data_IF_827422431096
#
_entry.id   IF_827422431096
#
_cell.length_a   1.000
_cell.length_b   1.000
_cell.length_c   1.000
_cell.angle_alpha   90.00
_cell.angle_beta   90.00
_cell.angle_gamma   90.00
#
_symmetry.space_group_name_H-M   'P 1'
#
loop_
_entity.id
_entity.type
_entity.pdbx_description
1 polymer ?
#
# COMPACT_ATOMS: atom_id res chain seq x y z
N UNK A 1 2.22 -4.68 -8.56
CA UNK A 1 3.56 -5.02 -7.93
C UNK A 1 3.99 -6.00 -8.14
N UNK A 2 5.30 -5.75 -9.30
CA UNK A 2 5.83 -6.60 -9.69
C UNK A 2 7.38 -7.17 -9.29
N UNK A 3 8.01 -8.46 -9.26
CA UNK A 3 9.45 -8.50 -8.60
C UNK A 3 9.65 -9.63 -10.31
N UNK A 4 10.94 -9.57 -10.58
CA UNK A 4 11.57 -10.45 -11.57
C UNK A 4 10.24 -10.86 -12.16
N UNK A 5 9.26 -9.97 -12.89
CA UNK A 5 8.20 -10.32 -14.20
C UNK A 5 6.63 -11.14 -13.07
N UNK A 6 6.94 -11.38 -11.28
CA UNK A 6 5.72 -12.45 -10.93
C UNK A 6 5.18 -11.18 -10.29
N UNK A 7 3.97 -11.32 -10.65
CA UNK A 7 3.28 -10.24 -9.54
C UNK A 7 3.17 -10.98 -7.86
N UNK A 8 3.89 -9.65 -7.17
CA UNK A 8 3.89 -10.32 -5.78
C UNK A 8 3.26 -9.65 -4.82
N UNK A 9 2.36 -8.65 -5.08
CA UNK A 9 1.46 -7.67 -3.90
C UNK A 9 0.47 -6.92 -4.69
N UNK A 10 -0.41 -6.36 -4.49
CA UNK A 10 -1.60 -5.71 -5.05
C UNK A 10 -1.93 -4.23 -4.21
N UNK A 11 -2.06 -3.52 -4.08
CA UNK A 11 -2.72 -2.61 -3.41
C UNK A 11 -3.86 -1.63 -3.91
N UNK A 12 -4.95 -1.65 -2.99
CA UNK A 12 -6.28 -1.15 -3.18
C UNK A 12 -6.31 0.24 -2.42
N UNK A 13 -7.53 1.20 -2.43
CA UNK A 13 -8.05 2.19 -1.68
C UNK A 13 -9.81 1.90 -2.06
N UNK A 14 -9.87 1.92 -0.37
CA UNK A 14 -11.34 1.92 0.15
C UNK A 14 -11.77 3.19 0.94
N UNK A 15 -12.87 3.20 0.73
CA UNK A 15 -13.34 4.48 1.57
C UNK A 15 -14.58 4.39 1.93
N UNK A 16 -14.90 4.00 3.31
CA UNK A 16 -15.31 3.99 4.25
C UNK A 16 -15.76 4.39 5.80
N UNK A 17 -16.99 4.67 6.61
CA UNK A 17 -16.77 5.47 7.61
C UNK A 17 -16.39 6.86 8.11
N UNK A 18 -16.30 7.53 6.82
CA UNK A 18 -15.77 8.91 6.70
C UNK A 18 -13.87 8.70 6.50
N UNK A 19 -13.40 7.95 6.91
CA UNK A 19 -12.40 7.91 6.05
C UNK A 19 -12.04 6.70 4.91
N UNK A 20 -10.26 7.01 4.36
CA UNK A 20 -10.15 6.16 3.28
C UNK A 20 -8.62 5.37 4.25
N UNK A 21 -8.76 3.79 3.15
CA UNK A 21 -7.88 3.18 4.00
C UNK A 21 -6.79 2.36 2.71
N UNK A 22 -5.59 2.47 3.37
CA UNK A 22 -5.06 1.05 2.23
C UNK A 22 -5.15 -0.07 2.15
N UNK A 23 -5.13 -0.72 1.38
CA UNK A 23 -5.88 -2.29 1.73
C UNK A 23 -4.18 -2.78 0.91
N UNK A 24 -3.34 -3.98 1.18
CA UNK A 24 -2.57 -4.42 0.61
C UNK A 24 -2.87 -6.19 0.69
N UNK A 25 -3.15 -6.50 -0.20
CA UNK A 25 -2.55 -8.02 -0.83
C UNK A 25 -1.11 -8.82 -1.02
N UNK A 26 -0.81 -9.18 -0.35
CA UNK A 26 0.69 -10.21 -1.03
C UNK A 26 0.07 -11.40 -1.66
N UNK A 27 0.45 -11.87 -2.76
CA UNK A 27 0.26 -12.90 -3.32
C UNK A 27 0.74 -14.01 -2.57
N UNK A 28 0.31 -15.16 -3.02
CA UNK A 28 0.53 -16.56 -2.11
C UNK A 28 1.86 -17.20 -2.27
N UNK A 29 1.62 -17.45 -3.63
CA UNK A 29 3.47 -17.58 -4.30
C UNK A 29 4.87 -16.56 -3.94
N UNK A 30 4.10 -15.79 -3.31
CA UNK A 30 5.80 -14.97 -2.62
C UNK A 30 5.76 -14.98 -1.46
N UNK A 31 4.34 -15.02 -0.90
CA UNK A 31 4.31 -14.71 0.71
C UNK A 31 5.03 -16.40 1.68
N UNK A 32 4.89 -17.05 0.65
CA UNK A 32 5.29 -18.74 1.41
C UNK A 32 6.76 -18.91 1.39
N UNK A 33 7.58 -18.12 0.16
CA UNK A 33 8.46 -18.38 -0.16
C UNK A 33 9.33 -17.25 0.67
N UNK A 34 9.23 -15.99 1.03
CA UNK A 34 10.15 -15.01 1.51
C UNK A 34 10.04 -14.50 2.49
N UNK A 35 11.05 -14.08 3.32
CA UNK A 35 10.61 -13.35 4.73
C UNK A 35 10.61 -11.82 3.89
N UNK A 36 9.60 -11.11 4.34
CA UNK A 36 9.63 -9.68 3.43
C UNK A 36 9.00 -8.75 4.67
N UNK A 37 9.08 -7.54 4.39
CA UNK A 37 8.15 -6.21 5.34
C UNK A 37 6.99 -5.73 4.42
N UNK A 38 5.81 -5.42 4.73
CA UNK A 38 4.48 -4.56 3.80
C UNK A 38 4.42 -3.67 4.79
N UNK A 39 4.38 -2.45 3.80
CA UNK A 39 3.98 -1.33 4.31
C UNK A 39 2.70 -0.47 3.40
N UNK A 40 1.62 0.50 3.49
CA UNK A 40 0.47 0.63 3.23
C UNK A 40 0.28 2.53 3.78
N UNK A 41 -0.13 2.97 3.31
CA UNK A 41 -0.64 4.67 3.43
C UNK A 41 -1.70 5.20 2.60
N UNK A 42 -2.41 5.88 2.73
CA UNK A 42 -2.63 6.81 1.57
C UNK A 42 -2.17 8.24 1.64
N UNK A 43 -1.80 8.34 0.49
CA UNK A 43 -1.05 9.49 -0.23
C UNK A 43 -1.69 10.35 -0.56
N UNK A 44 -2.12 11.70 0.24
CA UNK A 44 -2.85 12.82 -0.04
C UNK A 44 -2.05 13.67 -0.68
N UNK A 45 -2.28 14.38 -1.86
CA UNK A 45 -1.77 14.90 -2.93
C UNK A 45 -2.25 16.65 -2.66
N UNK A 46 -1.21 17.19 -2.27
CA UNK A 46 -1.61 18.76 -2.60
C UNK A 46 -1.01 19.89 -3.46
N UNK A 47 -1.50 19.89 -4.30
CA UNK A 47 -0.56 20.51 -5.60
C UNK A 47 0.73 19.46 -5.86
N UNK A 48 2.11 19.88 -5.88
CA UNK A 48 3.31 19.10 -6.10
C UNK A 48 3.44 18.08 -4.17
N UNK A 49 2.72 18.53 -3.26
CA UNK A 49 3.49 17.83 -2.41
C UNK A 49 1.97 16.30 -1.68
N UNK A 50 2.93 15.73 -1.67
CA UNK A 50 2.46 14.28 -1.07
C UNK A 50 2.80 14.17 0.52
N UNK A 51 1.69 13.92 1.80
CA UNK A 51 1.60 13.61 2.94
C UNK A 51 0.71 12.28 2.51
N UNK A 52 1.56 11.14 3.78
CA UNK A 52 1.37 10.07 4.28
C UNK A 52 0.18 10.42 5.22
N UNK A 53 -1.26 9.38 5.34
CA UNK A 53 -2.41 9.40 6.04
C UNK A 53 -2.37 7.76 6.98
N UNK A 54 -2.84 7.39 7.60
CA UNK A 54 -3.61 6.31 8.29
C UNK A 54 -2.67 5.13 7.91
N UNK A 55 -1.07 5.57 7.74
CA UNK A 55 0.31 4.37 7.50
C UNK A 55 -0.10 3.45 8.53
N UNK A 56 0.99 2.14 8.01
CA UNK A 56 0.76 0.73 8.68
C UNK A 56 2.00 0.57 7.99
N UNK A 57 2.85 -0.83 8.70
CA UNK A 57 4.14 -1.65 8.36
C UNK A 57 3.73 -2.83 9.30
N UNK A 58 3.96 -3.79 8.93
CA UNK A 58 4.14 -5.41 9.16
C UNK A 58 5.22 -6.22 8.21
N UNK A 59 5.89 -7.09 9.17
CA UNK A 59 6.40 -8.42 8.71
C UNK A 59 5.72 -9.78 8.23
N UNK A 60 5.75 -10.34 7.19
CA UNK A 60 5.19 -11.15 6.67
C UNK A 60 3.79 -11.79 6.68
N UNK A 61 3.22 -10.10 6.48
CA UNK A 61 1.54 -10.25 6.59
C UNK A 61 1.07 -10.28 5.21
N UNK A 62 0.56 -11.53 4.82
CA UNK A 62 -0.38 -11.81 3.70
C UNK A 62 -0.82 -10.51 3.06
N UNK A 63 -1.99 -10.35 4.32
CA UNK A 63 -2.72 -8.93 4.29
C UNK A 63 -2.95 -7.98 5.30
N UNK A 64 -3.13 -6.38 4.65
CA UNK A 64 -2.53 -5.76 5.59
C UNK A 64 -3.85 -4.38 5.25
N UNK A 65 -4.61 -4.52 6.53
CA UNK A 65 -5.37 -2.87 6.13
C UNK A 65 -4.37 -1.80 6.85
N UNK A 66 -3.79 -0.88 6.35
CA UNK A 66 -3.78 0.62 6.75
C UNK A 66 -4.97 1.24 7.96
N UNK A 67 -4.59 2.09 8.25
CA UNK A 67 -4.91 3.04 9.69
C UNK A 67 -5.84 3.61 8.68
N UNK A 68 -7.41 4.27 9.34
CA UNK A 68 -8.27 5.03 8.23
C UNK A 68 -7.55 6.36 8.28
N UNK A 69 -7.59 7.33 6.98
CA UNK A 69 -7.11 8.35 6.84
C UNK A 69 -8.58 9.27 6.71
N UNK A 70 -8.48 10.60 8.31
CA UNK A 70 -9.97 11.44 7.13
C UNK A 70 -9.38 12.44 6.25
N UNK A 71 -9.40 11.44 4.68
CA UNK A 71 -8.84 12.25 3.49
C UNK A 71 -10.09 12.51 2.69
N UNK A 72 -11.47 11.87 3.01
CA UNK A 72 -12.32 11.37 1.75
C UNK A 72 -12.61 12.97 0.87
N UNK A 73 -12.12 13.88 1.58
CA UNK A 73 -12.70 15.32 0.91
C UNK A 73 -10.99 16.19 0.38
N UNK A 74 -10.10 15.16 -0.16
CA UNK A 74 -9.04 15.30 -0.72
C UNK A 74 -8.75 14.64 -1.98
N UNK A 75 -7.57 15.05 -2.61
CA UNK A 75 -7.12 13.91 -3.79
C UNK A 75 -5.84 12.75 -3.39
N UNK A 76 -6.47 12.39 -3.58
CA UNK A 76 -6.00 10.18 -3.16
C UNK A 76 -5.48 9.78 -3.37
N UNK A 77 -4.35 8.37 -3.29
CA UNK A 77 -4.49 7.37 -3.49
C UNK A 77 -3.72 6.26 -2.69
N UNK A 78 -4.40 5.05 -2.50
CA UNK A 78 -3.28 4.29 -1.76
C UNK A 78 -2.15 3.91 -2.52
N UNK A 79 -1.00 3.50 -1.24
CA UNK A 79 0.60 3.52 -1.74
C UNK A 79 0.72 1.90 -0.96
N UNK A 80 1.40 1.21 -1.58
CA UNK A 80 2.29 0.18 -0.94
C UNK A 80 3.67 -0.04 -1.09
N UNK A 81 4.48 -0.62 -0.16
CA UNK A 81 5.52 -1.11 -0.41
C UNK A 81 5.83 -2.49 0.05
N UNK A 82 6.86 -3.36 -0.93
CA UNK A 82 6.90 -4.83 -0.35
C UNK A 82 8.75 -4.42 -0.62
N UNK A 83 9.25 -5.12 0.62
CA UNK A 83 10.48 -5.41 0.51
C UNK A 83 10.49 -6.78 -0.11
N UNK A 84 11.99 -7.10 -1.06
CA UNK A 84 12.89 -7.88 -1.82
C UNK A 84 13.92 -8.59 -1.04
N UNK A 85 14.42 -9.89 -1.82
CA UNK A 85 15.44 -9.88 -1.67
C UNK A 85 16.38 -9.41 -2.00
N UNK A 86 18.15 -9.22 -1.07
CA UNK A 86 18.63 -7.88 -1.48
C UNK A 86 18.73 -6.44 -0.98
N UNK A 87 17.54 -6.47 -0.07
CA UNK A 87 17.15 -5.52 1.22
C UNK A 87 16.47 -4.19 -0.04
N UNK A 88 15.46 -4.82 -1.25
CA UNK A 88 15.39 -3.47 -2.31
C UNK A 88 13.83 -3.68 -1.52
N UNK A 89 13.24 -3.26 -2.30
CA UNK A 89 11.57 -3.25 -2.16
C UNK A 89 10.73 -2.41 -3.53
N UNK A 90 10.32 -3.00 -3.82
CA UNK A 90 9.15 -2.37 -5.20
C UNK A 90 7.65 -2.47 -4.19
N UNK A 91 7.20 -0.88 -5.14
CA UNK A 91 6.26 0.09 -4.58
C UNK A 91 5.19 -0.21 -5.87
N UNK A 92 4.02 0.08 -5.70
CA UNK A 92 2.76 0.15 -6.14
C UNK A 92 1.91 1.07 -5.38
N UNK A 93 0.85 2.07 -6.47
CA UNK A 93 -0.41 2.77 -5.99
C UNK A 93 -1.51 2.60 -6.91
N UNK A 94 -2.71 3.20 -6.56
CA UNK A 94 -3.73 3.30 -7.33
C UNK A 94 -4.12 4.05 -8.08
N UNK A 95 -4.57 4.84 -8.94
CA UNK A 95 -4.94 5.85 -9.49
C UNK A 95 -5.26 6.96 -8.57
N UNK A 96 -5.05 8.33 -8.72
CA UNK A 96 -5.77 9.31 -7.87
C UNK A 96 -6.92 9.88 -8.10
N UNK A 97 -7.58 9.55 -6.98
CA UNK A 97 -9.17 10.04 -7.01
C UNK A 97 -9.18 11.50 -5.96
N UNK A 98 -9.82 12.52 -6.96
CA UNK A 98 -10.69 13.42 -6.54
C UNK A 98 -12.10 13.35 -6.80
#
# INVERSE_FOLDING_TARGET
>A
MKHQGATIASVKQFAGCGKNFAYTWVWDSYARSHTYRVSNWIAVIDGDEEYPGGDLRSGNKQELWGAGAATLNKCTRAVSSVTVPGGGYVSGWTDLRC
#
